data_IF_554417824062
#
_entry.id   IF_554417824062
#
_cell.length_a   1.000
_cell.length_b   1.000
_cell.length_c   1.000
_cell.angle_alpha   90.00
_cell.angle_beta   90.00
_cell.angle_gamma   90.00
#
_symmetry.space_group_name_H-M   'P 1'
#
loop_
_entity.id
_entity.type
_entity.pdbx_description
1 polymer ?
#
# COMPACT_ATOMS: atom_id res chain seq x y z
N UNK A 1 -13.29 -15.37 25.16
CA UNK A 1 -12.45 -14.48 24.29
C UNK A 1 -11.18 -14.01 24.74
N UNK A 2 -10.58 -13.61 24.12
CA UNK A 2 -9.38 -13.20 24.91
C UNK A 2 -9.41 -11.63 24.05
N UNK A 3 -8.29 -11.18 25.11
CA UNK A 3 -8.28 -9.49 24.77
C UNK A 3 -7.88 -9.45 23.12
N UNK A 4 -6.83 -9.87 23.27
CA UNK A 4 -6.40 -9.92 21.24
C UNK A 4 -7.02 -10.18 20.38
N UNK A 5 -8.18 -11.35 20.86
CA UNK A 5 -9.11 -11.56 20.03
C UNK A 5 -10.26 -10.60 19.71
N UNK A 6 -10.41 -9.82 20.93
CA UNK A 6 -11.45 -8.73 20.86
C UNK A 6 -10.80 -7.49 20.34
N UNK A 7 -9.81 -7.66 20.61
CA UNK A 7 -8.53 -5.96 19.35
C UNK A 7 -8.50 -6.74 17.72
N UNK A 8 -8.76 -8.07 17.42
CA UNK A 8 -8.65 -8.20 16.29
C UNK A 8 -10.09 -8.34 15.64
N UNK A 9 -11.03 -8.76 15.99
CA UNK A 9 -12.46 -8.02 15.28
C UNK A 9 -12.60 -6.64 15.32
N UNK A 10 -12.13 -6.17 16.47
CA UNK A 10 -12.44 -4.66 16.55
C UNK A 10 -11.97 -3.93 15.49
N UNK A 11 -10.46 -4.22 14.95
CA UNK A 11 -9.83 -3.50 13.86
C UNK A 11 -10.58 -3.90 12.55
N UNK A 12 -10.64 -5.26 12.10
CA UNK A 12 -11.65 -5.81 11.04
C UNK A 12 -13.00 -5.05 10.67
N UNK A 13 -13.52 -4.94 11.78
CA UNK A 13 -14.89 -4.23 12.17
C UNK A 13 -14.85 -2.72 11.42
N UNK A 14 -13.93 -1.99 12.09
CA UNK A 14 -13.23 -0.84 11.66
C UNK A 14 -12.77 -0.64 10.16
N UNK A 15 -11.79 -1.77 9.91
CA UNK A 15 -11.07 -1.64 8.36
C UNK A 15 -12.86 -1.99 7.42
N UNK A 16 -13.61 -2.69 7.57
CA UNK A 16 -15.21 -3.05 7.24
C UNK A 16 -15.60 -1.63 6.87
N UNK A 17 -15.96 -0.97 7.82
CA UNK A 17 -16.57 0.44 7.82
C UNK A 17 -16.26 1.41 7.72
N UNK A 18 -14.77 1.48 7.80
CA UNK A 18 -13.55 2.34 6.92
C UNK A 18 -13.90 2.12 5.13
N UNK A 19 -14.03 1.34 5.31
CA UNK A 19 -13.75 0.94 3.42
C UNK A 19 -15.15 0.83 3.34
N UNK A 20 -16.50 0.65 3.66
CA UNK A 20 -17.25 1.42 2.69
C UNK A 20 -17.56 2.97 2.75
N UNK A 21 -17.39 3.88 3.96
CA UNK A 21 -17.18 5.27 3.51
C UNK A 21 -16.30 5.71 2.70
N UNK A 22 -15.33 4.93 2.46
CA UNK A 22 -14.27 5.38 1.32
C UNK A 22 -14.99 4.94 0.33
N UNK A 23 -15.55 4.24 -0.07
CA UNK A 23 -16.48 3.64 -1.29
C UNK A 23 -17.18 4.43 -1.88
N UNK A 24 -18.19 4.64 -0.74
CA UNK A 24 -19.18 5.72 -0.71
C UNK A 24 -18.85 7.15 -1.10
N UNK A 25 -17.53 7.21 -0.67
CA UNK A 25 -17.66 8.86 -1.04
C UNK A 25 -16.64 8.97 -2.10
N UNK A 26 -16.18 7.74 -2.75
CA UNK A 26 -15.28 7.84 -3.93
C UNK A 26 -16.76 7.15 -5.33
N UNK A 27 -17.27 6.94 -5.33
CA UNK A 27 -18.57 6.41 -5.98
C UNK A 27 -19.06 8.03 -6.46
N UNK A 28 -19.49 9.07 -5.15
CA UNK A 28 -19.66 10.67 -5.44
C UNK A 28 -19.09 11.33 -6.02
N UNK A 29 -17.69 10.89 -5.55
CA UNK A 29 -16.68 12.12 -6.22
C UNK A 29 -17.03 11.53 -7.97
N UNK A 30 -17.39 10.33 -8.34
CA UNK A 30 -17.35 9.92 -9.46
C UNK A 30 -18.19 11.01 -10.19
N UNK A 31 -19.50 10.92 -9.68
CA UNK A 31 -20.66 11.56 -9.97
C UNK A 31 -20.61 12.87 -10.32
N UNK A 32 -19.77 13.64 -8.71
CA UNK A 32 -19.86 15.18 -8.53
C UNK A 32 -18.61 15.77 -9.58
N UNK A 33 -17.60 15.00 -9.23
CA UNK A 33 -16.51 16.19 -9.89
C UNK A 33 -16.12 15.19 -11.71
N UNK A 34 -16.78 14.70 -11.95
CA UNK A 34 -16.63 13.92 -13.41
C UNK A 34 -15.88 13.04 -13.22
N UNK A 35 -16.12 12.19 -14.66
CA UNK A 35 -16.22 10.39 -14.55
C UNK A 35 -14.39 10.50 -15.10
N UNK A 36 -13.43 10.85 -14.01
CA UNK A 36 -11.98 10.41 -14.23
C UNK A 36 -11.61 8.86 -14.22
N UNK A 37 -10.90 8.64 -14.48
CA UNK A 37 -10.67 7.17 -14.86
C UNK A 37 -9.81 6.76 -12.97
N UNK A 38 -9.26 7.47 -12.61
CA UNK A 38 -8.63 7.62 -11.10
C UNK A 38 -9.56 6.99 -10.34
N UNK A 39 -10.50 7.89 -9.83
CA UNK A 39 -11.89 8.30 -8.86
C UNK A 39 -12.40 6.66 -9.25
N UNK A 40 -12.69 5.73 -10.41
CA UNK A 40 -12.87 4.62 -10.93
C UNK A 40 -12.46 3.51 -10.38
N UNK A 41 -11.18 3.43 -10.83
CA UNK A 41 -9.88 2.58 -10.88
C UNK A 41 -9.62 2.67 -8.72
N UNK A 42 -9.57 3.82 -8.01
CA UNK A 42 -9.68 3.38 -7.15
C UNK A 42 -10.74 2.92 -6.01
N UNK A 43 -11.93 3.63 -6.63
CA UNK A 43 -13.05 2.75 -6.09
C UNK A 43 -13.16 0.98 -6.50
N UNK A 44 -13.17 0.70 -7.23
CA UNK A 44 -12.81 -0.67 -7.56
C UNK A 44 -11.60 -1.32 -6.59
N UNK A 45 -10.72 -1.01 -6.66
CA UNK A 45 -9.28 -1.24 -5.50
C UNK A 45 -10.25 -1.88 -4.34
N UNK A 46 -10.86 -0.59 -3.63
CA UNK A 46 -11.47 -0.54 -2.24
C UNK A 46 -11.95 -1.56 -2.04
N UNK A 47 -13.06 -1.67 -3.13
CA UNK A 47 -14.38 -2.82 -3.19
C UNK A 47 -13.65 -4.48 -3.23
N UNK A 48 -12.14 -4.41 -4.30
CA UNK A 48 -11.65 -5.55 -4.12
C UNK A 48 -10.88 -5.96 -2.91
N UNK A 49 -10.51 -4.94 -2.09
CA UNK A 49 -9.59 -5.05 -0.73
C UNK A 49 -10.83 -5.66 0.28
N UNK A 50 -12.38 -4.63 0.09
CA UNK A 50 -13.02 -5.11 0.90
C UNK A 50 -13.86 -6.81 0.65
N UNK A 51 -13.95 -6.80 -0.58
CA UNK A 51 -13.86 -8.26 -0.91
C UNK A 51 -12.76 -9.41 -0.23
N UNK A 52 -11.61 -9.13 -0.59
CA UNK A 52 -10.41 -9.73 0.15
C UNK A 52 -10.80 -9.72 1.63
N UNK A 53 -11.26 -9.03 2.61
CA UNK A 53 -11.38 -9.08 3.89
C UNK A 53 -12.54 -9.56 4.25
N UNK A 54 -13.38 -9.87 3.40
CA UNK A 54 -14.72 -10.39 3.77
C UNK A 54 -14.27 -12.10 2.97
N UNK A 55 -14.04 -12.35 2.23
CA UNK A 55 -13.51 -13.93 2.11
C UNK A 55 -12.92 -14.32 3.00
N UNK A 56 -11.74 -13.79 3.79
CA UNK A 56 -10.99 -13.52 4.88
C UNK A 56 -11.78 -14.02 6.25
N UNK A 57 -12.54 -13.31 6.63
CA UNK A 57 -13.54 -13.43 8.02
C UNK A 57 -14.54 -14.02 7.76
N UNK A 58 -15.32 -14.45 6.50
CA UNK A 58 -16.07 -15.57 6.54
C UNK A 58 -16.00 -16.64 6.34
N UNK A 59 -14.83 -17.14 6.21
CA UNK A 59 -13.17 -18.15 4.86
C UNK A 59 -13.30 -18.97 7.37
N UNK A 60 -13.04 -18.06 8.37
CA UNK A 60 -11.94 -18.30 9.38
C UNK A 60 -13.35 -18.44 10.56
N UNK A 61 -14.37 -17.73 10.00
CA UNK A 61 -15.88 -18.22 10.83
C UNK A 61 -16.61 -19.83 10.13
N UNK A 62 -16.48 -19.75 8.82
CA UNK A 62 -17.39 -21.42 8.44
C UNK A 62 -16.25 -22.32 8.69
N UNK A 63 -14.70 -22.41 9.08
CA UNK A 63 -13.79 -23.31 8.84
C UNK A 63 -12.56 -22.90 9.74
N UNK A 64 -13.21 -22.68 11.38
CA UNK A 64 -11.97 -22.51 12.11
C UNK A 64 -10.70 -23.39 12.06
N UNK A 65 -9.55 -22.96 12.32
CA UNK A 65 -8.51 -24.07 12.08
C UNK A 65 -8.13 -24.32 11.14
N UNK A 66 -8.86 -24.67 10.11
CA UNK A 66 -8.87 -25.07 8.83
C UNK A 66 -7.48 -24.27 7.73
N UNK A 67 -6.55 -24.49 7.54
CA UNK A 67 -5.77 -23.68 6.14
C UNK A 67 -6.82 -22.94 5.11
N UNK A 68 -6.91 -22.16 4.99
CA UNK A 68 -7.64 -21.29 3.74
C UNK A 68 -6.96 -21.68 2.58
N UNK A 69 -7.81 -22.24 1.84
CA UNK A 69 -7.60 -23.03 0.30
C UNK A 69 -7.10 -21.52 -0.74
N UNK A 70 -5.80 -21.48 -0.42
CA UNK A 70 -5.09 -20.19 -1.19
C UNK A 70 -5.53 -19.92 -2.74
N UNK A 71 -6.19 -18.67 -2.70
CA UNK A 71 -6.06 -17.68 -3.77
C UNK A 71 -6.90 -16.46 -3.76
N UNK A 72 -8.13 -16.85 -3.40
CA UNK A 72 -9.25 -15.80 -3.27
C UNK A 72 -8.92 -14.78 -2.76
N UNK A 73 -8.37 -14.37 -1.56
CA UNK A 73 -8.20 -13.16 -1.03
C UNK A 73 -6.67 -12.55 -1.12
N UNK A 74 -6.14 -13.41 -1.54
CA UNK A 74 -4.80 -13.02 -2.78
C UNK A 74 -5.09 -12.32 -4.02
N UNK A 75 -5.61 -13.45 -4.86
CA UNK A 75 -5.70 -12.30 -5.93
C UNK A 75 -7.08 -11.29 -5.92
N UNK A 76 -7.78 -10.94 -4.88
CA UNK A 76 -8.14 -9.57 -4.89
C UNK A 76 -7.55 -8.63 -4.09
N UNK A 77 -6.53 -9.11 -3.70
CA UNK A 77 -5.34 -8.32 -2.83
C UNK A 77 -4.45 -7.20 -3.92
N UNK A 78 -4.36 -8.52 -5.00
CA UNK A 78 -3.53 -8.52 -5.84
C UNK A 78 -3.99 -7.21 -7.53
N UNK A 79 -5.59 -7.86 -7.19
CA UNK A 79 -6.61 -6.82 -8.41
C UNK A 79 -6.70 -5.32 -7.63
N UNK A 80 -6.49 -4.91 -5.95
CA UNK A 80 -6.46 -3.91 -5.72
C UNK A 80 -5.60 -3.17 -6.09
N UNK A 81 -3.85 -3.72 -6.18
CA UNK A 81 -2.97 -3.11 -6.20
C UNK A 81 -2.88 -2.62 -7.72
N UNK A 82 -3.20 -3.81 -8.75
CA UNK A 82 -3.19 -3.48 -10.28
C UNK A 82 -4.61 -2.33 -10.53
N UNK A 83 -5.53 -1.92 -9.89
CA UNK A 83 -6.62 -1.08 -9.91
C UNK A 83 -5.87 -0.04 -9.57
N UNK A 84 -5.20 0.24 -8.31
CA UNK A 84 -4.07 1.43 -7.92
C UNK A 84 -3.28 1.70 -9.25
N UNK A 85 -2.47 0.80 -9.80
CA UNK A 85 -1.63 0.51 -10.08
C UNK A 85 -2.09 1.75 -11.79
N UNK A 86 -3.21 0.91 -12.46
CA UNK A 86 -3.54 1.14 -13.58
C UNK A 86 -4.39 3.00 -13.04
N UNK A 87 -4.82 3.03 -11.90
CA UNK A 87 -5.05 4.39 -11.69
C UNK A 87 -3.67 5.10 -11.63
N UNK A 88 -2.85 5.00 -11.27
CA UNK A 88 -1.14 5.85 -11.23
C UNK A 88 -0.55 6.54 -12.38
N UNK A 89 -0.92 5.26 -13.16
CA UNK A 89 -0.16 5.73 -14.50
C UNK A 89 -1.85 6.44 -14.98
N UNK A 90 -2.93 6.26 -15.13
CA UNK A 90 -3.49 7.50 -15.46
C UNK A 90 -3.73 8.69 -15.13
N UNK A 91 -2.73 9.38 -14.01
CA UNK A 91 -2.82 10.33 -14.00
C UNK A 91 -1.05 10.62 -14.15
N UNK A 92 -0.53 9.97 -14.42
CA UNK A 92 1.10 10.43 -14.92
C UNK A 92 1.04 10.57 -16.24
N UNK A 93 0.41 10.09 -16.83
CA UNK A 93 -0.12 10.59 -18.67
C UNK A 93 1.17 10.25 -19.30
N UNK A 94 1.17 10.96 -20.63
CA UNK A 94 2.54 10.38 -21.15
C UNK A 94 3.87 11.29 -20.60
N UNK A 95 4.02 11.93 -19.54
CA UNK A 95 5.12 12.92 -18.97
C UNK A 95 5.72 12.61 -18.28
N UNK A 96 6.14 11.28 -17.55
CA UNK A 96 6.60 10.43 -16.87
C UNK A 96 8.01 9.97 -17.75
N UNK A 97 8.80 10.45 -17.69
CA UNK A 97 9.72 9.18 -18.48
C UNK A 97 9.92 8.25 -17.93
N UNK A 98 10.52 7.23 -18.62
CA UNK A 98 10.84 5.95 -17.90
C UNK A 98 12.35 6.13 -17.43
N UNK A 99 12.03 5.37 -15.90
CA UNK A 99 13.36 5.25 -14.82
C UNK A 99 13.79 3.70 -14.81
N UNK A 100 15.04 3.25 -15.75
CA UNK A 100 15.89 2.53 -15.09
C UNK A 100 15.77 2.12 -13.61
N UNK A 101 16.54 2.78 -13.09
CA UNK A 101 17.31 2.85 -11.77
C UNK A 101 16.21 2.23 -10.44
N UNK A 102 14.50 3.11 -10.38
CA UNK A 102 13.32 2.61 -10.24
C UNK A 102 13.26 1.49 -10.28
N UNK A 103 13.00 1.06 -11.74
CA UNK A 103 12.37 -0.53 -12.12
C UNK A 103 13.72 -1.46 -11.12
N UNK A 104 14.85 -1.41 -11.31
CA UNK A 104 16.17 -2.17 -11.07
C UNK A 104 15.76 -2.38 -9.85
N UNK A 105 15.29 -1.30 -8.64
CA UNK A 105 15.37 -1.61 -7.61
C UNK A 105 13.83 -1.77 -6.92
N UNK A 106 12.95 -1.80 -7.87
CA UNK A 106 11.60 -2.43 -7.53
C UNK A 106 11.35 -4.17 -7.89
N UNK A 107 12.03 -4.35 -9.24
CA UNK A 107 12.66 -5.55 -9.42
C UNK A 107 13.16 -6.54 -8.18
N UNK A 108 14.49 -6.21 -7.61
CA UNK A 108 15.28 -6.74 -6.32
C UNK A 108 15.06 -6.14 -5.02
N UNK A 109 13.93 -5.36 -4.87
CA UNK A 109 13.76 -5.36 -3.35
C UNK A 109 12.66 -6.47 -3.39
N UNK A 110 11.62 -6.28 -4.35
CA UNK A 110 10.70 -7.58 -4.22
C UNK A 110 10.54 -8.86 -4.45
N UNK A 111 11.71 -8.96 -5.30
CA UNK A 111 12.43 -10.32 -5.41
C UNK A 111 13.04 -10.79 -4.02
N UNK A 112 13.57 -10.15 -3.61
CA UNK A 112 14.25 -10.54 -2.02
C UNK A 112 12.95 -10.57 -1.28
N UNK A 113 11.92 -9.93 -1.30
CA UNK A 113 10.62 -9.61 -0.07
C UNK A 113 10.04 -11.69 -0.98
N UNK A 114 9.96 -11.45 -1.93
CA UNK A 114 9.25 -13.24 -2.26
C UNK A 114 10.00 -14.08 -1.63
N UNK A 115 11.55 -14.04 -2.10
CA UNK A 115 12.53 -15.15 -1.18
C UNK A 115 12.21 -15.47 0.45
N UNK A 116 12.28 -14.24 0.77
CA UNK A 116 12.03 -14.35 2.75
C UNK A 116 10.14 -14.83 2.39
N UNK A 117 9.16 -14.33 2.22
CA UNK A 117 8.01 -15.05 1.83
C UNK A 117 7.88 -16.62 1.91
N UNK A 118 8.37 -17.13 0.84
CA UNK A 118 8.85 -18.22 0.37
C UNK A 118 9.50 -18.90 1.63
N UNK A 119 10.25 -18.73 2.03
CA UNK A 119 11.30 -19.20 2.88
C UNK A 119 10.64 -19.20 4.26
N UNK A 120 8.91 -18.32 4.33
CA UNK A 120 8.40 -18.26 5.33
C UNK A 120 6.98 -18.99 5.62
N UNK A 121 6.24 -19.53 4.55
CA UNK A 121 5.45 -19.88 3.77
C UNK A 121 5.47 -20.94 3.36
N UNK A 122 6.40 -21.21 2.61
CA UNK A 122 6.89 -22.50 1.80
C UNK A 122 6.16 -22.59 0.57
N UNK A 123 5.66 -21.71 -0.19
CA UNK A 123 4.77 -21.44 -1.19
C UNK A 123 5.15 -20.74 -2.64
N UNK A 124 6.14 -21.23 -2.97
CA UNK A 124 6.73 -20.78 -4.25
C UNK A 124 6.05 -20.31 -5.40
N UNK A 125 5.38 -21.03 -5.82
CA UNK A 125 4.33 -20.77 -7.11
C UNK A 125 3.41 -19.62 -6.95
N UNK A 126 2.87 -19.99 -5.78
CA UNK A 126 2.09 -18.48 -4.94
C UNK A 126 3.00 -16.97 -5.09
N UNK A 127 3.84 -16.99 -4.05
CA UNK A 127 4.74 -16.31 -3.50
C UNK A 127 5.42 -15.23 -4.61
N UNK A 128 5.51 -15.82 -5.75
CA UNK A 128 6.10 -15.95 -7.37
C UNK A 128 5.18 -14.72 -8.03
N UNK A 129 4.01 -15.64 -8.01
CA UNK A 129 2.87 -15.03 -9.18
C UNK A 129 2.02 -13.43 -8.34
N UNK A 130 2.47 -14.04 -7.07
CA UNK A 130 1.39 -12.53 -6.43
C UNK A 130 2.35 -11.99 -6.26
N UNK A 131 3.24 -11.43 -6.00
CA UNK A 131 4.47 -10.80 -5.96
C UNK A 131 4.75 -9.78 -6.72
N UNK A 132 4.62 -10.40 -8.02
CA UNK A 132 4.68 -9.69 -9.38
C UNK A 132 4.02 -8.40 -9.73
N UNK A 133 2.54 -7.87 -9.38
CA UNK A 133 1.64 -7.33 -8.74
C UNK A 133 2.46 -6.05 -7.75
N UNK A 134 3.50 -6.36 -6.57
CA UNK A 134 4.28 -5.34 -5.50
C UNK A 134 5.39 -5.44 -6.63
N UNK A 135 6.10 -5.71 -7.69
CA UNK A 135 7.12 -4.99 -8.50
C UNK A 135 6.80 -3.81 -9.21
N UNK A 136 5.49 -4.29 -9.80
CA UNK A 136 4.54 -2.81 -10.87
C UNK A 136 4.15 -1.62 -9.99
N UNK A 137 3.71 -1.76 -8.97
CA UNK A 137 3.01 -1.27 -8.11
C UNK A 137 4.38 -0.03 -7.42
N UNK A 138 5.60 -0.87 -6.94
CA UNK A 138 6.30 -0.43 -6.61
C UNK A 138 7.56 0.64 -7.37
N UNK A 139 7.31 0.13 -9.02
CA UNK A 139 8.36 1.18 -9.61
C UNK A 139 7.28 1.94 -10.11
N UNK A 140 5.96 2.01 -10.06
CA UNK A 140 5.26 3.12 -10.65
C UNK A 140 5.48 4.67 -9.53
N UNK A 141 5.46 3.96 -7.90
CA UNK A 141 5.22 4.59 -6.64
C UNK A 141 6.84 5.55 -6.85
N UNK A 142 8.00 4.99 -7.16
CA UNK A 142 9.25 5.39 -7.21
C UNK A 142 8.94 5.86 -8.06
N UNK A 143 9.05 6.14 -9.44
CA UNK A 143 8.94 6.16 -10.64
C UNK A 143 8.12 8.22 -10.51
N UNK A 144 7.32 8.11 -9.36
CA UNK A 144 6.50 8.93 -9.10
C UNK A 144 6.76 10.10 -8.49
N UNK A 145 7.19 9.13 -7.25
CA UNK A 145 7.69 9.92 -5.87
C UNK A 145 9.01 10.53 -6.42
N UNK A 146 9.82 9.93 -7.51
CA UNK A 146 11.05 10.98 -7.81
C UNK A 146 10.54 12.11 -8.75
N UNK A 147 9.69 11.68 -9.62
CA UNK A 147 9.06 12.98 -10.82
C UNK A 147 8.53 14.30 -9.98
N UNK A 148 7.47 13.97 -8.90
CA UNK A 148 7.07 14.99 -7.84
C UNK A 148 7.61 15.22 -7.21
N UNK A 149 9.49 15.16 -6.64
CA UNK A 149 9.82 15.23 -5.86
C UNK A 149 9.66 15.16 -4.56
N UNK A 150 8.91 14.15 -4.00
CA UNK A 150 7.71 13.74 -3.19
C UNK A 150 8.91 13.07 -2.00
N UNK A 151 10.09 12.97 -2.22
CA UNK A 151 11.61 12.61 -1.48
C UNK A 151 12.79 13.28 -2.12
N UNK A 152 13.56 13.90 -1.32
CA UNK A 152 14.50 14.33 -1.72
C UNK A 152 15.78 13.46 -1.75
N UNK A 153 16.91 13.62 -2.32
CA UNK A 153 18.14 12.70 -2.62
C UNK A 153 18.34 12.34 -1.42
N UNK A 154 18.47 12.95 -0.40
CA UNK A 154 19.18 12.26 1.13
C UNK A 154 17.79 11.47 1.24
N UNK A 155 16.53 11.70 1.95
CA UNK A 155 15.84 10.15 2.02
C UNK A 155 15.43 8.85 1.35
N UNK A 156 16.05 9.49 -0.28
CA UNK A 156 16.38 8.15 -1.14
C UNK A 156 17.30 7.37 -0.68
N UNK A 157 18.37 7.99 -0.79
CA UNK A 157 19.37 6.90 -0.01
C UNK A 157 19.55 6.47 1.47
N UNK A 158 18.87 7.01 2.44
CA UNK A 158 18.13 6.51 3.62
C UNK A 158 17.00 5.33 3.59
N UNK A 159 16.11 5.55 2.51
CA UNK A 159 15.48 4.61 2.22
C UNK A 159 15.85 3.45 1.14
N UNK A 160 16.53 3.46 0.49
CA UNK A 160 17.33 2.71 -0.20
C UNK A 160 18.55 2.08 1.40
N UNK A 161 19.05 2.45 2.22
CA UNK A 161 19.82 1.69 3.23
C UNK A 161 18.84 1.54 4.18
N UNK A 162 17.92 1.91 4.70
CA UNK A 162 17.47 1.24 5.66
C UNK A 162 16.74 -0.29 5.16
N UNK A 163 15.80 -0.19 4.04
CA UNK A 163 15.27 -0.95 3.13
C UNK A 163 16.08 -2.26 3.29
N UNK A 164 17.24 -2.18 2.98
CA UNK A 164 18.54 -2.82 2.66
C UNK A 164 18.77 -3.67 3.85
N UNK A 165 19.21 -3.23 5.29
CA UNK A 165 19.19 -3.53 6.21
C UNK A 165 18.00 -4.45 7.38
N UNK A 166 17.04 -3.84 6.79
CA UNK A 166 15.54 -4.64 6.84
C UNK A 166 15.66 -6.23 6.52
N UNK A 167 16.00 -6.06 4.83
CA UNK A 167 16.50 -7.29 3.85
C UNK A 167 17.08 -8.18 4.85
N UNK A 168 18.30 -7.61 5.30
CA UNK A 168 19.54 -8.41 6.05
C UNK A 168 18.65 -9.03 7.46
N UNK A 169 18.37 -7.92 8.11
CA UNK A 169 17.89 -8.59 9.69
C UNK A 169 17.40 -9.65 9.23
N UNK A 170 15.94 -9.30 8.31
CA UNK A 170 15.23 -10.63 8.24
C UNK A 170 15.48 -11.51 7.47
N UNK A 171 16.64 -12.07 7.15
CA UNK A 171 17.51 -12.83 6.64
C UNK A 171 18.27 -13.65 7.61
N UNK A 172 18.63 -12.32 8.62
CA UNK A 172 19.73 -13.37 9.87
C UNK A 172 18.69 -13.77 10.72
N UNK A 173 17.38 -13.34 10.94
CA UNK A 173 16.51 -13.95 11.89
C UNK A 173 16.11 -15.41 11.54
N UNK A 174 16.38 -15.83 10.32
CA UNK A 174 16.58 -17.47 10.26
C UNK A 174 17.22 -18.55 10.58
N UNK A 175 18.46 -17.26 11.22
CA UNK A 175 19.69 -18.12 11.39
C UNK A 175 19.94 -18.29 12.81
N UNK A 176 19.15 -17.33 13.70
CA UNK A 176 19.57 -17.02 15.34
C UNK A 176 18.41 -17.28 15.83
N UNK A 177 18.77 -17.62 17.28
CA UNK A 177 17.60 -17.90 17.90
C UNK A 177 17.78 -17.73 19.49
N UNK A 178 17.02 -17.45 20.32
CA UNK A 178 16.81 -17.14 21.85
C UNK A 178 16.92 -15.72 21.71
N UNK A 179 17.82 -15.38 22.50
CA UNK A 179 17.78 -13.86 22.40
C UNK A 179 18.21 -12.53 21.68
N UNK A 180 19.36 -13.00 20.84
CA UNK A 180 19.42 -12.94 19.38
C UNK A 180 18.69 -12.32 18.46
N UNK A 181 17.96 -13.68 18.56
CA UNK A 181 16.48 -13.68 17.62
C UNK A 181 15.75 -12.54 18.02
N UNK A 182 14.96 -12.57 19.50
CA UNK A 182 13.85 -11.56 19.57
C UNK A 182 14.63 -9.92 19.48
N UNK A 183 16.07 -9.71 19.72
CA UNK A 183 16.66 -8.47 19.21
C UNK A 183 16.74 -8.25 17.91
N UNK A 184 17.03 -8.86 17.12
CA UNK A 184 16.66 -9.02 15.72
C UNK A 184 15.08 -8.54 15.32
N UNK A 185 14.37 -9.03 15.52
CA UNK A 185 13.10 -9.13 15.59
C UNK A 185 12.29 -7.07 15.91
N UNK A 186 12.93 -6.73 17.29
CA UNK A 186 13.02 -5.71 17.47
C UNK A 186 13.52 -4.70 16.70
N UNK A 187 14.94 -4.87 16.09
CA UNK A 187 15.10 -3.73 15.24
C UNK A 187 14.69 -3.68 14.34
N UNK A 188 14.28 -4.84 13.08
CA UNK A 188 13.20 -4.84 12.22
C UNK A 188 11.51 -4.24 12.79
N UNK A 189 11.10 -4.78 13.54
CA UNK A 189 9.94 -3.73 14.05
C UNK A 189 10.12 -2.35 14.41
N UNK A 190 11.46 -1.89 15.03
CA UNK A 190 11.92 -0.36 14.76
C UNK A 190 11.74 0.61 13.71
N UNK A 191 12.48 -0.40 13.10
CA UNK A 191 12.48 0.33 11.34
C UNK A 191 11.40 0.25 10.58
N UNK A 192 10.71 -0.75 10.52
CA UNK A 192 9.47 -0.85 9.93
C UNK A 192 8.21 0.06 10.13
N UNK A 193 7.68 -0.19 11.71
CA UNK A 193 6.78 1.26 11.87
C UNK A 193 7.74 2.85 12.31
N UNK A 194 8.68 2.73 12.18
CA UNK A 194 9.57 3.51 12.15
C UNK A 194 9.39 4.68 10.76
N UNK A 195 9.36 3.30 9.68
CA UNK A 195 9.41 4.10 8.78
C UNK A 195 7.64 4.78 8.03
N UNK A 196 6.70 3.24 8.83
CA UNK A 196 5.62 3.67 8.67
C UNK A 196 5.04 5.47 8.98
N UNK A 197 5.62 5.68 10.29
CA UNK A 197 5.23 6.28 11.14
C UNK A 197 5.74 7.70 10.16
N UNK A 198 6.80 7.93 10.03
CA UNK A 198 7.55 8.49 8.63
C UNK A 198 6.93 9.21 7.78
N UNK A 199 6.78 8.06 6.96
CA UNK A 199 5.76 8.57 5.78
C UNK A 199 4.33 8.95 5.96
N UNK A 200 3.47 7.93 7.16
CA UNK A 200 2.24 8.82 7.74
C UNK A 200 2.21 10.07 7.94
N UNK A 201 3.27 10.86 8.74
CA UNK A 201 3.43 12.23 8.95
C UNK A 201 3.72 13.14 7.19
N UNK A 202 4.74 12.99 7.02
CA UNK A 202 5.04 13.77 5.48
C UNK A 202 3.55 13.16 4.35
N UNK A 203 2.88 11.88 4.37
CA UNK A 203 1.15 12.40 4.06
C UNK A 203 0.37 13.47 4.32
N UNK A 204 0.55 13.36 5.87
CA UNK A 204 -0.59 14.72 6.44
C UNK A 204 0.22 15.79 6.01
N UNK A 205 1.23 15.98 6.12
CA UNK A 205 2.27 17.88 5.64
C UNK A 205 1.82 17.61 3.83
N UNK A 206 1.66 16.44 3.25
CA UNK A 206 1.36 17.11 1.48
C UNK A 206 0.12 17.10 1.32
N UNK A 207 -0.72 16.18 2.27
CA UNK A 207 -2.04 16.66 1.80
C UNK A 207 -2.39 18.07 2.12
N UNK A 208 -1.80 18.51 3.61
CA UNK A 208 -2.17 20.20 3.59
C UNK A 208 -1.55 21.28 3.33
N UNK A 209 -0.41 20.97 2.48
CA UNK A 209 0.53 21.83 1.39
C UNK A 209 -0.51 21.89 -0.01
N UNK A 210 -1.17 22.83 -0.61
CA UNK A 210 -1.47 23.16 -1.71
C UNK A 210 -1.13 23.18 -3.03
N UNK A 211 0.51 23.19 -2.63
CA UNK A 211 1.61 23.29 -3.78
C UNK A 211 1.68 21.83 -4.43
N UNK A 212 1.43 20.49 -4.17
CA UNK A 212 2.40 19.69 -5.20
C UNK A 212 1.23 18.68 -4.89
N UNK A 213 0.01 18.27 -5.19
CA UNK A 213 -1.07 17.24 -5.47
C UNK A 213 -1.03 16.01 -5.71
N UNK A 214 -0.02 15.75 -6.88
CA UNK A 214 0.15 14.24 -7.42
C UNK A 214 0.86 13.56 -5.94
N UNK A 215 1.79 14.33 -5.39
CA UNK A 215 2.91 13.99 -4.38
C UNK A 215 1.94 13.45 -3.19
N UNK A 216 1.31 13.97 -3.06
CA UNK A 216 0.36 13.82 -1.93
C UNK A 216 -0.57 11.94 -2.28
N UNK A 217 -0.80 11.74 -3.30
CA UNK A 217 -1.30 10.80 -3.60
C UNK A 217 -0.08 9.42 -3.83
N UNK A 218 0.79 10.21 -4.40
CA UNK A 218 1.83 8.92 -4.54
C UNK A 218 2.67 8.63 -3.13
N UNK A 219 2.59 9.56 -2.12
CA UNK A 219 2.89 9.44 -0.74
C UNK A 219 2.21 8.10 0.11
N UNK A 220 0.83 8.84 -0.20
CA UNK A 220 -0.32 8.13 0.05
C UNK A 220 -0.79 6.48 0.00
N UNK A 221 -0.27 6.43 -1.27
CA UNK A 221 -0.47 4.90 -1.98
C UNK A 221 0.88 3.95 -1.41
N UNK A 222 2.07 4.74 -1.12
CA UNK A 222 3.40 4.36 -0.68
C UNK A 222 3.11 3.63 0.51
N UNK A 223 2.70 4.63 1.52
CA UNK A 223 2.27 3.97 2.64
C UNK A 223 1.18 3.33 2.69
N UNK A 224 0.05 2.73 2.20
CA UNK A 224 -0.46 2.02 1.57
C UNK A 224 0.25 0.84 1.28
N UNK A 225 1.20 0.80 0.35
CA UNK A 225 1.60 -0.39 0.19
C UNK A 225 2.95 -1.33 1.18
N UNK A 226 3.34 -0.15 2.00
CA UNK A 226 4.41 -0.25 2.71
C UNK A 226 3.65 -0.92 4.31
N UNK A 227 2.31 -0.78 4.54
CA UNK A 227 1.50 -0.90 5.47
C UNK A 227 1.24 -2.45 5.44
N UNK A 228 0.96 -3.00 3.69
CA UNK A 228 0.67 -4.39 3.66
C UNK A 228 1.99 -5.27 3.77
N UNK A 229 3.03 -4.67 3.19
CA UNK A 229 4.47 -5.45 3.02
C UNK A 229 4.56 -5.90 4.90
N UNK A 230 4.72 -4.72 6.11
CA UNK A 230 4.82 -5.17 7.10
C UNK A 230 3.53 -5.85 7.78
N UNK A 231 2.14 -5.70 7.51
CA UNK A 231 1.15 -6.57 7.27
C UNK A 231 1.64 -8.48 7.44
N UNK A 232 2.54 -8.55 6.18
CA UNK A 232 2.97 -10.02 5.83
C UNK A 232 4.37 -10.51 6.58
N UNK A 233 4.99 -9.46 7.62
CA UNK A 233 5.88 -9.75 7.89
C UNK A 233 6.15 -9.29 9.43
N UNK A 234 4.77 -9.61 9.91
CA UNK A 234 4.43 -9.19 11.00
C UNK A 234 3.28 -10.38 11.93
N UNK A 235 3.61 -10.77 13.22
CA UNK A 235 2.75 -12.06 13.67
C UNK A 235 1.87 -11.12 14.69
N UNK A 236 0.86 -11.72 15.35
CA UNK A 236 -0.02 -11.60 16.38
C UNK A 236 -0.16 -10.28 16.31
N UNK A 237 -0.35 -9.85 17.46
CA UNK A 237 -0.21 -8.14 17.72
C UNK A 237 0.08 -7.11 17.01
N UNK A 238 1.13 -7.87 16.56
CA UNK A 238 1.63 -6.58 15.37
C UNK A 238 1.21 -6.20 14.08
N UNK A 239 1.03 -7.93 13.74
CA UNK A 239 -0.21 -7.90 12.44
C UNK A 239 -1.10 -6.78 12.79
N UNK A 240 -2.14 -6.90 13.90
CA UNK A 240 -3.03 -5.85 14.05
C UNK A 240 -2.87 -4.61 13.95
N UNK A 241 -1.78 -4.23 14.68
CA UNK A 241 -1.41 -2.82 14.26
C UNK A 241 -0.95 -2.50 12.89
N UNK A 242 -0.02 -3.09 11.96
CA UNK A 242 -0.20 -3.11 11.00
C UNK A 242 -1.26 -2.98 9.77
N UNK A 243 -2.43 -3.58 10.40
CA UNK A 243 -4.06 -3.90 9.88
C UNK A 243 -4.29 -2.26 10.17
N UNK A 244 -3.95 -1.64 11.31
CA UNK A 244 -4.59 -0.92 11.86
C UNK A 244 -4.13 0.44 10.98
N UNK A 245 -2.75 0.65 10.96
CA UNK A 245 -2.27 1.75 10.41
C UNK A 245 -2.81 1.67 9.01
N UNK A 246 -3.08 0.12 8.22
CA UNK A 246 -3.39 0.59 6.98
C UNK A 246 -4.66 0.80 6.33
N UNK A 247 -5.62 0.71 7.22
CA UNK A 247 -6.92 0.98 7.54
C UNK A 247 -6.85 2.49 7.85
N UNK A 248 -6.11 2.89 8.92
CA UNK A 248 -6.13 4.44 8.72
C UNK A 248 -5.56 5.13 7.64
N UNK A 249 -4.64 4.64 6.63
CA UNK A 249 -4.17 4.65 5.15
C UNK A 249 -4.94 5.50 4.08
N UNK A 250 -6.17 4.18 4.35
CA UNK A 250 -7.42 4.74 3.05
C UNK A 250 -7.97 5.60 3.19
N UNK A 251 -8.47 6.24 4.17
CA UNK A 251 -8.63 7.90 4.07
C UNK A 251 -7.72 8.68 3.37
N UNK A 252 -6.53 8.50 4.00
CA UNK A 252 -5.77 9.25 3.72
C UNK A 252 -5.43 9.48 1.69
N UNK A 253 -5.53 8.00 1.73
CA UNK A 253 -5.73 7.99 -0.26
C UNK A 253 -6.75 8.89 -0.54
N UNK A 254 -7.78 8.40 0.15
CA UNK A 254 -9.38 8.92 -0.31
C UNK A 254 -8.96 10.60 -0.32
N UNK A 255 -8.29 11.26 0.24
CA UNK A 255 -8.11 12.87 0.11
C UNK A 255 -7.01 13.14 -0.73
N UNK A 256 -6.22 12.24 -1.13
CA UNK A 256 -5.37 12.22 -1.52
C UNK A 256 -5.80 12.00 -3.63
N UNK A 257 -6.89 11.39 -3.70
CA UNK A 257 -7.62 10.88 -5.47
C UNK A 257 -8.28 12.63 -5.22
N UNK A 258 -9.18 12.98 -4.22
CA UNK A 258 -10.07 14.00 -3.66
C UNK A 258 -9.52 15.26 -4.17
N UNK A 259 -8.25 15.28 -3.61
CA UNK A 259 -7.74 16.47 -4.20
C UNK A 259 -7.36 16.53 -5.59
N UNK A 260 -6.47 15.70 -5.92
CA UNK A 260 -5.92 14.99 -7.91
C UNK A 260 -7.20 15.57 -8.30
N UNK A 261 -8.73 15.08 -8.06
CA UNK A 261 -9.63 15.37 -9.03
C UNK A 261 -10.25 16.62 -9.13
N UNK A 262 -10.24 17.58 -8.58
CA UNK A 262 -10.03 19.07 -8.32
C UNK A 262 -9.89 19.82 -9.31
N UNK A 263 -8.38 19.47 -9.84
CA UNK A 263 -7.58 20.11 -10.49
C UNK A 263 -7.97 19.43 -11.79
N UNK A 264 -7.92 18.47 -12.22
CA UNK A 264 -8.13 17.80 -13.50
C UNK A 264 -9.46 18.40 -14.61
N UNK A 265 -10.61 18.67 -13.84
CA UNK A 265 -11.73 19.75 -13.78
C UNK A 265 -11.36 21.56 -14.15
N UNK A 266 -10.35 21.84 -13.75
CA UNK A 266 -10.33 23.48 -13.58
C UNK A 266 -9.05 23.17 -14.76
N UNK A 267 -8.09 22.35 -15.00
CA UNK A 267 -7.61 22.14 -16.64
C UNK A 267 -8.62 22.29 -17.66
N UNK A 268 -9.78 21.61 -17.44
CA UNK A 268 -10.59 20.97 -18.49
C UNK A 268 -11.59 22.32 -19.10
N UNK A 269 -11.13 23.09 -18.22
CA UNK A 269 -12.40 24.27 -18.24
C UNK A 269 -11.48 25.59 -18.80
N UNK A 270 -10.07 25.56 -18.44
CA UNK A 270 -9.25 26.75 -18.90
C UNK A 270 -9.16 25.98 -20.25
N UNK A 271 -9.10 25.08 -20.74
CA UNK A 271 -8.43 24.91 -22.05
C UNK A 271 -9.61 24.67 -22.97
N UNK A 272 -11.19 24.43 -22.41
CA UNK A 272 -11.91 25.11 -23.23
C UNK A 272 -12.63 26.68 -23.29
N UNK A 273 -12.01 27.36 -22.55
CA UNK A 273 -11.89 28.98 -22.35
C UNK A 273 -10.97 29.13 -23.76
N UNK A 274 -9.95 28.75 -24.17
CA UNK A 274 -9.07 29.55 -24.70
C UNK A 274 -9.52 28.85 -26.50
N UNK A 275 -10.47 27.78 -26.49
CA UNK A 275 -10.83 27.55 -27.58
C UNK A 275 -11.85 28.41 -28.27
N UNK A 276 -12.17 29.03 -27.98
CA UNK A 276 -13.50 30.17 -28.52
C UNK A 276 -13.14 31.66 -28.84
#
# INVERSE_FOLDING_TARGET
MSITEIFEISIQLLQVFVLFFVIYLSSKLMVIEGNGPFPAFFTFAMISFLLSGFYSSIYTILRPDTRMPFAVDEIAECASLLLISAGLEAVAGKNQKFNIGALIFSFLFILVNIALWIAWSGEWGQDIIFGIPYIYITYLLLRGMFYTHAINMAERYIAAIVSSFLVLFHTIRFYVSGTAATAVDIFCVVFEYGIAGWLFAKCIFALRQSVDEEKSLYLTCTLYLWTILISYMSADALYDIALFINTMTIPLMLMAVKKNCRLGVREDDVQKGESQ
#
